data_IF_399170265817
#
_entry.id   IF_399170265817
#
_cell.length_a   1.000
_cell.length_b   1.000
_cell.length_c   1.000
_cell.angle_alpha   90.00
_cell.angle_beta   90.00
_cell.angle_gamma   90.00
#
_symmetry.space_group_name_H-M   'P 1'
#
loop_
_entity.id
_entity.type
_entity.pdbx_description
1 polymer ?
#
# COMPACT_ATOMS: atom_id res chain seq x y z
N UNK A 1 -25.65 56.60 6.14
CA UNK A 1 -26.25 56.11 4.75
C UNK A 1 -25.35 54.22 4.31
N UNK A 2 -26.06 53.35 5.01
CA UNK A 2 -25.20 52.31 4.48
C UNK A 2 -24.89 51.74 3.25
N UNK A 3 -23.52 51.54 2.83
CA UNK A 3 -22.83 50.03 2.60
C UNK A 3 -22.23 49.87 2.01
N UNK A 4 -21.00 48.96 2.19
CA UNK A 4 -20.90 47.37 2.44
C UNK A 4 -19.65 47.20 2.86
N UNK A 5 -19.57 46.14 4.01
CA UNK A 5 -18.68 44.69 3.90
C UNK A 5 -18.28 44.47 2.89
N UNK A 6 -16.97 44.46 2.26
CA UNK A 6 -16.36 42.82 1.71
C UNK A 6 -15.15 43.35 1.29
N UNK A 7 -14.43 43.36 2.13
CA UNK A 7 -13.96 41.70 2.70
C UNK A 7 -12.68 40.92 2.11
N UNK A 8 -11.60 41.00 2.21
CA UNK A 8 -10.34 39.87 1.73
C UNK A 8 -10.95 39.21 0.15
N UNK A 9 -9.45 39.57 -0.75
CA UNK A 9 -9.04 38.36 -1.59
C UNK A 9 -8.92 37.72 -1.45
N UNK A 10 -9.15 36.22 -1.28
CA UNK A 10 -9.38 34.97 -1.07
C UNK A 10 -8.22 34.70 -1.36
N UNK A 11 -6.84 34.33 -0.84
CA UNK A 11 -5.82 33.64 -1.00
C UNK A 11 -6.07 31.97 -0.98
N UNK A 12 -7.24 31.48 -1.94
CA UNK A 12 -7.38 30.32 -2.04
C UNK A 12 -5.72 29.50 -2.48
N UNK A 13 -4.73 29.56 -1.37
CA UNK A 13 -3.62 28.39 -1.26
C UNK A 13 -4.54 27.40 -1.20
N UNK A 14 -5.19 26.37 -2.39
CA UNK A 14 -5.33 25.04 -2.33
C UNK A 14 -3.87 24.37 -1.89
N UNK A 15 -3.63 24.52 -0.98
CA UNK A 15 -2.62 23.43 -0.28
C UNK A 15 -2.87 22.06 -0.63
N UNK A 16 -2.75 21.55 -2.15
CA UNK A 16 -2.59 19.85 -1.86
C UNK A 16 -1.97 19.17 -0.70
N UNK A 17 -2.50 18.94 0.37
CA UNK A 17 -1.63 18.33 1.49
C UNK A 17 -1.41 16.52 0.93
N UNK A 18 -0.15 17.00 0.39
CA UNK A 18 0.74 15.54 -0.02
C UNK A 18 0.71 14.40 1.29
N UNK A 19 -0.16 13.63 1.08
CA UNK A 19 -0.52 12.99 1.61
C UNK A 19 0.74 11.80 0.83
N UNK A 20 1.82 11.86 1.84
CA UNK A 20 2.97 10.80 1.45
C UNK A 20 2.12 9.34 1.88
N UNK A 21 1.50 8.61 0.93
CA UNK A 21 1.33 7.19 1.53
C UNK A 21 2.83 6.36 1.88
N UNK A 22 2.68 6.32 3.04
CA UNK A 22 3.77 5.32 3.76
C UNK A 22 2.88 3.89 3.94
N UNK A 23 3.58 3.17 2.85
CA UNK A 23 3.51 1.90 2.72
C UNK A 23 3.96 1.21 3.95
N UNK A 24 3.18 0.13 5.10
CA UNK A 24 3.97 -0.09 6.10
C UNK A 24 4.56 -1.37 5.22
N UNK A 25 5.34 -2.17 6.25
CA UNK A 25 6.67 -2.88 5.93
C UNK A 25 6.27 -4.25 6.77
N UNK A 26 6.46 -5.26 5.92
CA UNK A 26 6.34 -6.88 6.58
C UNK A 26 7.44 -7.65 5.83
N UNK A 27 8.34 -9.01 7.06
CA UNK A 27 9.12 -8.96 6.78
C UNK A 27 9.11 -10.51 7.52
N UNK A 28 9.25 -11.64 6.37
CA UNK A 28 8.78 -13.10 6.34
C UNK A 28 9.28 -14.24 5.71
N UNK A 29 9.18 -15.93 5.25
CA UNK A 29 9.04 -16.66 4.54
C UNK A 29 8.20 -16.53 3.96
N UNK A 30 7.58 -16.95 2.65
CA UNK A 30 6.69 -16.82 1.99
C UNK A 30 6.15 -18.72 2.50
N UNK A 31 4.65 -18.65 3.17
CA UNK A 31 4.42 -19.66 3.40
C UNK A 31 3.31 -20.42 2.06
N UNK A 32 2.81 -19.53 1.38
CA UNK A 32 2.19 -20.15 0.06
C UNK A 32 2.23 -18.73 -0.70
N UNK A 33 2.00 -19.23 -1.78
CA UNK A 33 1.22 -18.12 -3.41
C UNK A 33 0.11 -18.77 -3.62
N UNK A 34 -0.99 -18.28 -3.74
CA UNK A 34 -2.06 -18.67 -4.27
C UNK A 34 -2.63 -17.31 -5.56
N UNK A 35 -1.76 -17.58 -6.99
CA UNK A 35 -1.96 -17.04 -8.18
C UNK A 35 -3.78 -16.91 -8.79
N UNK A 36 -4.32 -17.82 -8.37
CA UNK A 36 -6.04 -17.65 -8.59
C UNK A 36 -6.49 -16.88 -7.83
N UNK A 37 -6.13 -16.49 -7.08
CA UNK A 37 -7.27 -15.65 -5.89
C UNK A 37 -6.29 -14.41 -5.71
N UNK A 38 -4.72 -14.43 -6.09
CA UNK A 38 -4.06 -13.20 -5.89
C UNK A 38 -3.82 -12.54 -5.00
N UNK A 39 -3.29 -13.89 -3.86
CA UNK A 39 -3.03 -13.77 -2.34
C UNK A 39 -1.64 -14.49 -2.34
N UNK A 40 -0.74 -14.04 -0.94
CA UNK A 40 0.08 -14.45 -0.77
C UNK A 40 0.42 -14.44 0.74
N UNK A 41 1.01 -15.65 1.31
CA UNK A 41 0.44 -16.13 2.69
C UNK A 41 2.12 -16.33 3.33
N UNK A 42 2.20 -15.81 4.69
CA UNK A 42 3.81 -15.49 5.16
C UNK A 42 3.89 -16.66 6.36
N UNK A 43 4.87 -16.79 6.73
CA UNK A 43 5.29 -17.89 7.92
C UNK A 43 4.52 -17.91 9.11
N UNK A 44 3.43 -16.46 9.48
CA UNK A 44 3.22 -15.73 10.51
C UNK A 44 2.04 -16.33 10.40
N UNK A 45 0.73 -16.92 9.11
CA UNK A 45 -0.35 -17.07 8.80
C UNK A 45 -0.71 -15.17 8.27
N UNK A 46 -0.18 -14.33 8.28
CA UNK A 46 -0.24 -12.98 7.63
C UNK A 46 -0.28 -12.88 6.11
N UNK A 47 -1.78 -12.17 5.61
CA UNK A 47 -2.13 -12.43 4.30
C UNK A 47 -1.70 -11.22 3.50
N UNK A 48 -1.66 -11.37 2.74
CA UNK A 48 -1.50 -9.90 1.14
C UNK A 48 -2.10 -10.22 0.08
N UNK A 49 -2.98 -9.26 -0.32
CA UNK A 49 -3.20 -9.02 -1.95
C UNK A 49 -2.44 -8.70 -2.77
N UNK A 50 -2.17 -9.15 -4.11
CA UNK A 50 -1.06 -8.94 -4.73
C UNK A 50 -2.17 -8.43 -5.87
N UNK A 51 -1.52 -7.41 -6.44
CA UNK A 51 -2.43 -6.60 -7.81
C UNK A 51 -2.04 -7.22 -8.67
N UNK A 52 -2.96 -7.16 -9.38
CA UNK A 52 -2.91 -8.25 -11.24
C UNK A 52 -1.48 -7.91 -11.82
N UNK A 53 -1.35 -7.01 -11.74
CA UNK A 53 -0.07 -6.12 -12.54
C UNK A 53 1.40 -6.95 -11.71
N UNK A 54 1.18 -7.66 -10.72
CA UNK A 54 2.25 -7.97 -10.02
C UNK A 54 2.83 -9.47 -10.31
N UNK A 55 3.97 -9.72 -10.62
CA UNK A 55 4.40 -10.92 -11.23
C UNK A 55 5.14 -11.77 -10.06
N UNK A 56 4.88 -12.95 -9.85
CA UNK A 56 5.26 -13.45 -8.60
C UNK A 56 5.74 -15.06 -9.05
N UNK A 57 5.70 -15.49 -10.49
CA UNK A 57 6.43 -16.64 -10.99
C UNK A 57 7.89 -17.12 -10.56
N UNK A 58 8.72 -16.14 -10.00
CA UNK A 58 10.00 -16.11 -9.48
C UNK A 58 9.93 -16.45 -8.07
N UNK A 59 9.01 -16.69 -7.22
CA UNK A 59 8.33 -16.77 -6.11
C UNK A 59 8.22 -18.15 -5.75
N UNK A 60 8.88 -18.25 -4.61
CA UNK A 60 8.18 -20.13 -4.29
C UNK A 60 8.40 -20.27 -2.72
N UNK A 61 7.66 -20.71 -2.35
CA UNK A 61 7.83 -21.23 -0.48
C UNK A 61 8.79 -21.06 0.55
N UNK A 62 9.17 -20.44 1.26
CA UNK A 62 10.29 -20.79 2.26
C UNK A 62 11.33 -19.75 1.62
N UNK A 63 11.29 -18.81 0.15
CA UNK A 63 11.83 -17.86 -0.07
C UNK A 63 11.56 -16.61 1.19
N UNK A 64 12.62 -15.53 1.95
CA UNK A 64 12.47 -14.57 2.56
C UNK A 64 11.73 -13.61 1.86
N UNK A 65 11.29 -12.69 2.55
CA UNK A 65 10.73 -11.68 1.08
C UNK A 65 10.49 -10.19 2.66
N UNK A 66 10.65 -9.09 1.97
CA UNK A 66 10.28 -7.86 2.75
C UNK A 66 9.22 -7.48 1.92
N UNK A 67 8.05 -6.84 2.26
CA UNK A 67 7.09 -6.80 1.56
C UNK A 67 6.74 -5.54 1.84
N UNK A 68 6.30 -4.49 1.56
CA UNK A 68 5.89 -3.38 1.32
C UNK A 68 4.52 -3.09 1.13
N UNK A 69 4.13 -2.61 1.75
CA UNK A 69 2.02 -2.76 1.47
C UNK A 69 1.35 -1.55 2.28
N UNK A 70 -0.32 -1.51 1.72
CA UNK A 70 -1.34 -0.90 2.06
C UNK A 70 -2.34 -1.38 2.51
N UNK A 71 -3.01 -0.89 3.79
CA UNK A 71 -4.12 -1.10 3.78
C UNK A 71 -5.18 -0.57 3.15
N UNK A 72 -6.23 -0.57 2.30
CA UNK A 72 -7.06 -0.77 1.16
C UNK A 72 -8.08 -1.53 1.31
N UNK A 73 -9.34 -0.62 2.01
CA UNK A 73 -11.09 -1.05 2.66
C UNK A 73 -10.35 -2.22 3.49
N UNK A 74 -9.56 -2.38 4.37
CA UNK A 74 -9.45 -3.40 5.13
C UNK A 74 -8.40 -4.36 4.94
N UNK A 75 -7.61 -4.56 3.69
CA UNK A 75 -6.19 -5.60 3.06
C UNK A 75 -5.08 -5.14 3.29
N UNK A 76 -4.73 -5.77 3.21
CA UNK A 76 -2.96 -5.68 3.02
C UNK A 76 -2.72 -5.48 1.59
N UNK A 77 -2.68 -4.59 0.97
CA UNK A 77 -2.72 -4.89 -0.78
C UNK A 77 -0.90 -4.53 -0.89
N UNK A 78 -0.43 -5.39 -1.32
CA UNK A 78 0.84 -5.20 -1.88
C UNK A 78 1.66 -3.96 -2.76
N UNK A 79 2.63 -3.28 -2.45
CA UNK A 79 2.80 -2.26 -3.14
C UNK A 79 4.25 -2.19 -3.72
N UNK A 80 4.91 -3.44 -2.60
CA UNK A 80 6.22 -3.68 -3.37
C UNK A 80 6.63 -4.99 -2.61
N UNK A 81 7.53 -5.91 -3.30
CA UNK A 81 7.90 -6.78 -2.64
C UNK A 81 9.64 -7.16 -3.11
N UNK A 82 10.64 -7.34 -2.37
CA UNK A 82 11.89 -7.78 -2.31
C UNK A 82 11.62 -9.13 -1.58
N UNK A 83 13.14 -9.95 -2.31
CA UNK A 83 13.54 -10.93 -1.79
C UNK A 83 14.40 -10.66 -0.72
N UNK A 84 14.27 -11.10 0.42
CA UNK A 84 15.22 -10.85 1.49
C UNK A 84 16.68 -11.37 1.19
N UNK A 85 17.97 -10.98 1.94
CA UNK A 85 18.62 -11.80 2.08
C UNK A 85 18.89 -13.23 2.98
#
# INVERSE_FOLDING_TARGET
MASFVRAALALAFMTFATVSAFADEARGKIASIDPENYVLVLDGNRTFAIPEEFYVEDLEPGMTVVIQFEVVEGENVITDLEIGE
#
